data_IF_976350954625
#
_entry.id   IF_976350954625
#
_cell.length_a   1.000
_cell.length_b   1.000
_cell.length_c   1.000
_cell.angle_alpha   90.00
_cell.angle_beta   90.00
_cell.angle_gamma   90.00
#
_symmetry.space_group_name_H-M   'P 1'
#
loop_
_entity.id
_entity.type
_entity.pdbx_description
1 polymer ?
#
# COMPACT_ATOMS: atom_id res chain seq x y z
N UNK A 1 18.14 34.47 4.60
CA UNK A 1 18.10 33.61 5.91
C UNK A 1 15.79 33.62 5.66
N UNK A 2 15.06 33.98 5.25
CA UNK A 2 13.84 33.66 4.78
C UNK A 2 13.66 32.48 3.07
N UNK A 3 14.43 33.03 2.76
CA UNK A 3 14.17 32.01 1.51
C UNK A 3 14.76 30.71 1.77
N UNK A 4 15.82 30.59 2.57
CA UNK A 4 16.28 29.05 3.03
C UNK A 4 15.07 28.42 3.52
N UNK A 5 14.17 29.23 4.64
CA UNK A 5 12.96 29.01 5.43
C UNK A 5 11.94 28.54 4.16
N UNK A 6 12.03 29.52 3.23
CA UNK A 6 10.10 29.01 2.03
C UNK A 6 11.00 27.55 1.41
N UNK A 7 12.63 27.75 0.82
CA UNK A 7 13.10 26.16 0.21
C UNK A 7 12.83 25.26 0.78
N UNK A 8 13.09 25.23 2.21
CA UNK A 8 12.63 23.77 3.13
C UNK A 8 11.08 23.73 3.39
N UNK A 9 10.48 24.67 3.51
CA UNK A 9 8.85 24.49 3.64
C UNK A 9 8.46 23.95 2.05
N UNK A 10 8.70 24.31 1.10
CA UNK A 10 8.52 23.76 -0.42
C UNK A 10 9.12 22.27 -0.14
N UNK A 11 10.23 22.01 -0.41
CA UNK A 11 10.72 20.77 -0.09
C UNK A 11 9.96 19.62 0.93
N UNK A 12 9.44 19.92 1.69
CA UNK A 12 8.76 19.28 2.72
C UNK A 12 7.15 19.07 2.11
N UNK A 13 6.69 19.85 1.70
CA UNK A 13 5.12 20.02 1.26
C UNK A 13 5.14 18.93 -0.39
N UNK A 14 5.94 18.94 -0.91
CA UNK A 14 6.24 18.32 -2.17
C UNK A 14 7.01 16.77 -1.99
N UNK A 15 7.21 16.47 -0.82
CA UNK A 15 7.83 15.07 -0.17
C UNK A 15 6.30 14.68 0.30
N UNK A 16 5.78 15.47 1.11
CA UNK A 16 4.08 14.86 1.41
C UNK A 16 3.25 14.70 0.48
N UNK A 17 3.20 15.65 -0.66
CA UNK A 17 1.99 15.27 -1.25
C UNK A 17 2.48 13.87 -2.15
N UNK A 18 3.49 13.36 -1.78
CA UNK A 18 3.74 12.30 -2.95
C UNK A 18 2.79 11.43 -1.95
N UNK A 19 2.00 10.94 -2.33
CA UNK A 19 1.48 9.97 -1.73
C UNK A 19 1.63 8.45 -1.98
N UNK A 20 2.10 7.65 -1.18
CA UNK A 20 3.14 6.10 -1.68
C UNK A 20 1.73 5.55 -2.28
N UNK A 21 2.12 4.92 -3.91
CA UNK A 21 0.86 4.75 -4.44
C UNK A 21 1.04 3.39 -3.63
N UNK A 22 0.01 2.97 -2.98
CA UNK A 22 -0.46 2.27 -1.84
C UNK A 22 -0.79 0.98 -2.95
N UNK A 23 -0.04 0.26 -3.24
CA UNK A 23 -0.37 -1.57 -3.80
C UNK A 23 -1.54 -1.79 -2.89
N UNK A 24 -2.57 -1.96 -3.29
CA UNK A 24 -3.36 -2.30 -2.85
C UNK A 24 -3.29 -3.82 -2.22
N UNK A 25 -3.21 -3.64 -1.09
CA UNK A 25 -3.17 -4.95 -0.56
C UNK A 25 -3.73 -6.38 -1.41
N UNK A 26 -2.94 -7.17 -1.85
CA UNK A 26 -3.55 -8.27 -2.76
C UNK A 26 -3.89 -9.46 -1.54
N UNK A 27 -5.08 -8.95 -0.94
CA UNK A 27 -5.56 -10.23 0.28
C UNK A 27 -5.71 -11.53 -0.49
N UNK A 28 -4.94 -12.56 -0.25
CA UNK A 28 -4.94 -13.51 -0.83
C UNK A 28 -6.49 -13.97 -0.89
N UNK A 29 -6.91 -14.20 -2.43
CA UNK A 29 -8.41 -14.39 -2.12
C UNK A 29 -8.52 -15.94 -1.92
N UNK A 30 -8.76 -16.14 -0.10
CA UNK A 30 -8.82 -17.68 0.03
C UNK A 30 -10.42 -18.21 0.10
N UNK A 31 -10.39 -19.25 -1.21
CA UNK A 31 -11.14 -19.93 -1.56
C UNK A 31 -11.54 -21.39 -0.50
N UNK A 32 -12.40 -21.39 -0.39
CA UNK A 32 -13.01 -22.73 0.23
C UNK A 32 -13.19 -23.90 -1.12
N UNK A 33 -12.05 -24.59 -0.75
CA UNK A 33 -12.04 -25.64 -2.61
C UNK A 33 -11.97 -27.00 -1.57
N UNK A 34 -13.00 -28.02 -2.29
CA UNK A 34 -12.85 -29.37 -2.14
C UNK A 34 -11.74 -30.17 -2.30
N UNK A 35 -10.84 -30.78 -1.36
CA UNK A 35 -9.88 -31.59 -2.25
C UNK A 35 -10.30 -32.78 -1.48
N UNK A 36 -10.20 -33.63 -2.96
CA UNK A 36 -10.84 -35.33 -2.76
C UNK A 36 -12.29 -35.52 -1.81
N UNK A 37 -11.95 -35.68 -0.67
CA UNK A 37 -13.48 -35.91 0.30
C UNK A 37 -13.43 -34.94 1.26
N UNK A 38 -12.14 -33.74 1.41
CA UNK A 38 -12.51 -33.10 2.64
C UNK A 38 -12.28 -31.58 2.03
N UNK A 39 -12.76 -30.08 2.92
CA UNK A 39 -13.12 -29.48 2.36
C UNK A 39 -11.36 -28.67 3.32
N UNK A 40 -10.64 -27.50 1.79
CA UNK A 40 -9.62 -27.26 2.48
C UNK A 40 -9.73 -25.76 2.32
N UNK A 41 -8.85 -24.47 2.54
CA UNK A 41 -8.72 -23.44 2.79
C UNK A 41 -7.80 -22.93 1.77
N UNK A 42 -8.06 -22.59 0.53
CA UNK A 42 -6.73 -21.96 -0.32
C UNK A 42 -7.02 -20.69 -0.11
N UNK A 43 -5.42 -19.96 -0.28
CA UNK A 43 -5.47 -18.62 -0.54
C UNK A 43 -4.38 -18.38 -1.61
N UNK A 44 -4.57 -18.06 -2.88
CA UNK A 44 -3.70 -17.82 -4.11
C UNK A 44 -3.59 -16.00 -3.92
#
# INVERSE_FOLDING_TARGET
MKKFVLSVAAAVAALSAIAPAQAYEHHPVCHKVRVHHHWEKRCH
#
